data_IF_645702549591
#
_entry.id   IF_645702549591
#
_cell.length_a   1.000
_cell.length_b   1.000
_cell.length_c   1.000
_cell.angle_alpha   90.00
_cell.angle_beta   90.00
_cell.angle_gamma   90.00
#
_symmetry.space_group_name_H-M   'P 1'
#
loop_
_entity.id
_entity.type
_entity.pdbx_description
1 polymer ?
#
# COMPACT_ATOMS: atom_id res chain seq x y z
N UNK A 1 -5.63 -6.60 11.53
CA UNK A 1 -6.64 -7.28 10.17
C UNK A 1 -5.49 -8.44 9.93
N UNK A 2 -6.76 -9.06 9.16
CA UNK A 2 -5.62 -10.57 8.37
C UNK A 2 -5.85 -9.99 7.23
N UNK A 3 -4.49 -11.07 6.60
CA UNK A 3 -3.94 -11.11 5.37
C UNK A 3 -4.58 -11.29 3.99
N UNK A 4 -5.84 -12.39 4.68
CA UNK A 4 -6.88 -12.14 3.41
C UNK A 4 -7.64 -11.28 2.85
N UNK A 5 -8.19 -10.84 4.28
CA UNK A 5 -9.03 -9.95 3.99
C UNK A 5 -8.34 -8.78 2.85
N UNK A 6 -7.30 -8.26 2.95
CA UNK A 6 -6.72 -7.91 2.36
C UNK A 6 -6.22 -8.07 1.11
N UNK A 7 -5.81 -8.95 1.19
CA UNK A 7 -5.60 -9.56 -0.73
C UNK A 7 -7.13 -9.79 -1.21
N UNK A 8 -8.19 -10.46 -0.50
CA UNK A 8 -9.52 -10.00 -1.18
C UNK A 8 -9.99 -8.56 -1.53
N UNK A 9 -9.48 -7.52 -0.80
CA UNK A 9 -9.97 -6.53 -1.48
C UNK A 9 -9.13 -5.88 -2.73
N UNK A 10 -7.63 -6.19 -2.52
CA UNK A 10 -7.02 -5.99 -3.66
C UNK A 10 -7.50 -6.68 -5.02
N UNK A 11 -7.47 -8.05 -4.84
CA UNK A 11 -7.83 -8.50 -5.96
C UNK A 11 -9.30 -7.72 -6.71
N UNK A 12 -9.91 -7.62 -5.93
CA UNK A 12 -11.30 -6.63 -6.20
C UNK A 12 -11.40 -5.79 -6.84
N UNK A 13 -10.32 -4.67 -6.22
CA UNK A 13 -10.09 -3.85 -6.56
C UNK A 13 -9.02 -3.43 -7.73
N UNK A 14 -8.69 -4.78 -8.20
CA UNK A 14 -7.85 -4.88 -9.78
C UNK A 14 -8.82 -5.57 -10.56
N UNK A 15 -9.91 -5.64 -10.43
CA UNK A 15 -11.02 -6.45 -11.24
C UNK A 15 -10.18 -7.85 -11.26
N UNK A 16 -9.68 -8.68 -10.64
CA UNK A 16 -8.73 -9.82 -10.70
C UNK A 16 -10.04 -11.34 -10.59
N UNK A 17 -9.52 -11.89 -10.86
CA UNK A 17 -10.24 -13.54 -10.34
C UNK A 17 -8.84 -14.13 -9.61
N UNK A 18 -9.34 -15.19 -8.68
CA UNK A 18 -8.64 -15.99 -7.60
C UNK A 18 -7.29 -16.79 -8.67
N UNK A 19 -8.04 -17.03 -10.17
CA UNK A 19 -7.65 -17.50 -11.29
C UNK A 19 -6.55 -16.75 -11.99
N UNK A 20 -6.97 -15.64 -12.23
CA UNK A 20 -5.79 -14.56 -13.05
C UNK A 20 -4.86 -14.58 -11.81
N UNK A 21 -5.01 -14.10 -10.70
CA UNK A 21 -3.70 -14.04 -9.60
C UNK A 21 -2.75 -15.46 -9.52
N UNK A 22 -3.46 -16.39 -9.51
CA UNK A 22 -2.80 -17.43 -9.41
C UNK A 22 -1.64 -17.94 -10.61
N UNK A 23 -2.63 -17.57 -11.86
CA UNK A 23 -1.34 -17.72 -13.15
C UNK A 23 -0.57 -17.01 -12.97
N UNK A 24 -0.87 -15.26 -12.79
CA UNK A 24 0.03 -14.29 -12.79
C UNK A 24 1.39 -14.75 -11.83
N UNK A 25 1.19 -15.26 -10.50
CA UNK A 25 1.92 -15.68 -9.31
C UNK A 25 2.57 -16.55 -9.51
N UNK A 26 2.58 -17.97 -10.62
CA UNK A 26 2.53 -19.26 -10.68
C UNK A 26 1.82 -20.28 -9.45
N UNK A 27 0.99 -20.04 -8.78
CA UNK A 27 0.43 -20.19 -7.98
C UNK A 27 -1.37 -21.14 -7.68
N UNK A 28 -1.37 -22.39 -7.80
CA UNK A 28 -2.57 -22.73 -7.85
C UNK A 28 -3.68 -21.82 -7.51
N UNK A 29 -4.99 -21.84 -8.03
CA UNK A 29 -6.01 -21.13 -7.53
C UNK A 29 -6.87 -21.52 -6.04
N UNK A 30 -6.54 -22.87 -6.08
CA UNK A 30 -7.17 -23.22 -4.46
C UNK A 30 -6.18 -22.88 -3.19
N UNK A 31 -4.75 -22.46 -3.43
CA UNK A 31 -3.89 -21.83 -2.95
C UNK A 31 -3.98 -20.20 -2.44
N UNK A 32 -4.76 -19.91 -3.52
CA UNK A 32 -5.27 -18.10 -3.49
C UNK A 32 -6.21 -18.22 -2.68
N UNK A 33 -7.31 -19.10 -2.59
CA UNK A 33 -8.39 -19.65 -2.32
C UNK A 33 -8.38 -19.35 -1.02
N UNK A 34 -7.49 -20.55 -0.67
CA UNK A 34 -6.94 -20.58 1.02
C UNK A 34 -6.71 -19.29 1.63
N UNK A 35 -5.73 -18.26 0.69
CA UNK A 35 -5.05 -17.47 1.52
C UNK A 35 -6.25 -16.36 1.88
N UNK A 36 -7.34 -16.35 0.51
CA UNK A 36 -8.62 -15.42 1.03
C UNK A 36 -9.07 -15.71 2.09
N UNK A 37 -9.25 -16.65 2.38
CA UNK A 37 -10.36 -17.32 3.65
C UNK A 37 -9.57 -18.04 4.84
N UNK A 38 -7.92 -17.11 4.97
CA UNK A 38 -7.48 -17.42 6.27
C UNK A 38 -7.15 -18.54 6.36
N UNK A 39 -7.30 -19.65 5.80
CA UNK A 39 -7.09 -20.77 6.13
C UNK A 39 -5.81 -20.84 5.99
N UNK A 40 -4.81 -20.63 5.33
CA UNK A 40 -3.52 -20.80 4.88
C UNK A 40 -3.01 -19.35 4.70
N UNK A 41 -1.50 -19.04 5.88
CA UNK A 41 -0.92 -18.14 5.38
C UNK A 41 0.22 -18.45 4.24
N UNK A 42 0.95 -17.13 3.21
CA UNK A 42 2.34 -17.47 2.57
C UNK A 42 3.55 -17.47 3.18
N UNK A 43 4.56 -18.27 2.85
CA UNK A 43 5.23 -18.25 3.61
C UNK A 43 6.22 -16.23 2.64
N UNK A 44 7.80 -16.18 3.39
CA UNK A 44 7.82 -15.00 3.03
C UNK A 44 7.99 -14.61 1.27
N UNK A 45 8.56 -15.38 0.87
CA UNK A 45 8.82 -15.19 -0.39
C UNK A 45 7.70 -14.96 -1.39
N UNK A 46 7.01 -15.69 -0.99
CA UNK A 46 5.41 -15.69 -1.87
C UNK A 46 4.36 -14.05 -1.44
N UNK A 47 4.65 -13.94 -0.10
CA UNK A 47 4.23 -12.50 0.66
C UNK A 47 4.96 -11.37 -0.14
N UNK A 48 6.06 -11.94 -0.73
CA UNK A 48 7.09 -10.56 -0.98
C UNK A 48 6.09 -10.71 -2.64
N UNK A 49 6.01 -11.34 -3.34
CA UNK A 49 5.87 -11.68 -4.40
C UNK A 49 4.35 -11.04 -4.68
N UNK A 50 3.47 -11.31 -3.88
CA UNK A 50 2.14 -10.65 -3.78
C UNK A 50 2.32 -9.27 -3.55
N UNK A 51 3.00 -8.49 -2.89
CA UNK A 51 3.81 -7.70 -2.42
C UNK A 51 4.01 -6.59 -3.67
N UNK A 52 4.79 -7.46 -4.40
CA UNK A 52 5.45 -6.59 -5.61
C UNK A 52 4.34 -6.62 -6.88
N UNK A 53 3.12 -7.85 -7.02
CA UNK A 53 2.33 -7.97 -7.43
C UNK A 53 1.87 -6.43 -7.70
N UNK A 54 1.07 -6.11 -6.59
CA UNK A 54 -0.18 -5.23 -6.51
C UNK A 54 0.52 -4.08 -5.78
N UNK A 55 2.29 -3.64 -6.10
CA UNK A 55 3.04 -2.41 -5.24
C UNK A 55 2.38 -1.85 -4.39
N UNK A 56 2.04 -2.92 -3.15
CA UNK A 56 1.63 -2.01 -2.09
C UNK A 56 3.14 -2.99 -1.11
N UNK A 57 3.03 -2.15 -0.17
CA UNK A 57 4.34 -3.09 1.65
C UNK A 57 3.85 -4.06 1.84
N UNK A 58 4.68 -4.94 2.36
CA UNK A 58 4.33 -6.34 3.14
C UNK A 58 3.51 -5.70 4.42
N UNK A 59 4.13 -4.73 5.06
CA UNK A 59 3.15 -3.89 5.86
C UNK A 59 1.86 -4.28 5.75
N UNK A 60 1.47 -3.81 4.65
CA UNK A 60 0.29 -3.45 4.19
C UNK A 60 -0.44 -4.85 4.46
N UNK A 61 -0.36 -5.92 3.53
CA UNK A 61 -0.49 -6.92 3.66
C UNK A 61 -0.95 -7.47 5.26
N UNK A 62 0.01 -7.54 5.73
CA UNK A 62 -0.17 -8.19 6.95
C UNK A 62 -0.95 -7.17 7.98
N UNK A 63 -1.63 -6.05 8.03
CA UNK A 63 -2.21 -5.53 8.21
C UNK A 63 -1.65 -4.37 9.42
N UNK A 64 -0.34 -4.42 9.39
CA UNK A 64 0.34 -3.18 9.99
C UNK A 64 0.48 -1.82 9.04
N UNK A 65 -0.49 -1.05 9.16
CA UNK A 65 -0.42 0.36 8.16
C UNK A 65 -0.12 1.44 9.18
N UNK A 66 0.86 2.07 8.33
CA UNK A 66 1.03 3.13 8.97
C UNK A 66 0.39 4.69 9.13
N UNK A 67 -0.62 4.23 7.90
CA UNK A 67 -1.86 5.07 8.23
C UNK A 67 -2.23 5.42 9.27
N UNK A 68 -2.59 4.53 9.78
CA UNK A 68 -3.19 4.76 11.26
C UNK A 68 -2.53 5.52 12.09
N UNK A 69 -1.42 5.93 12.10
CA UNK A 69 -0.33 6.99 13.05
C UNK A 69 -0.09 8.38 11.99
N UNK A 70 -0.69 8.39 11.47
CA UNK A 70 -0.73 10.28 10.51
C UNK A 70 -2.12 10.49 11.26
N UNK A 71 -2.35 11.95 11.16
CA UNK A 71 -3.37 12.81 11.71
C UNK A 71 -3.86 13.02 10.25
N UNK A 72 -5.05 12.87 10.22
CA UNK A 72 -6.14 13.20 8.90
C UNK A 72 -5.24 14.17 7.53
N UNK A 73 -4.91 15.51 8.52
CA UNK A 73 -4.30 16.85 7.56
C UNK A 73 -3.06 15.85 7.07
N UNK A 74 -1.88 14.99 7.60
CA UNK A 74 -1.16 14.26 7.14
C UNK A 74 -1.40 13.40 5.96
N UNK A 75 -2.73 12.33 6.16
CA UNK A 75 -3.04 11.70 5.38
C UNK A 75 -3.50 12.21 3.94
N UNK A 76 -4.27 13.24 4.26
CA UNK A 76 -4.45 14.63 2.83
C UNK A 76 -3.37 14.73 2.22
N UNK A 77 -2.19 15.19 3.33
CA UNK A 77 -1.26 15.74 2.29
C UNK A 77 -0.48 14.91 1.53
N UNK A 78 0.18 13.86 2.43
CA UNK A 78 0.33 12.36 1.37
C UNK A 78 -0.43 12.00 0.48
N UNK A 79 -1.57 11.84 0.33
CA UNK A 79 -2.67 11.72 -0.82
C UNK A 79 -2.05 12.53 -2.08
N UNK A 80 -2.15 13.98 -1.74
CA UNK A 80 -1.49 14.66 -2.76
C UNK A 80 -0.33 14.50 -3.47
N UNK A 81 0.58 14.25 -2.55
CA UNK A 81 2.37 13.91 -3.24
C UNK A 81 2.11 12.83 -4.10
N UNK A 82 1.03 11.76 -3.43
CA UNK A 82 1.79 10.55 -4.48
C UNK A 82 0.77 10.89 -6.03
N UNK A 83 -0.05 12.04 -5.73
CA UNK A 83 -0.41 12.34 -6.91
C UNK A 83 0.27 12.83 -7.69
N UNK A 84 1.11 14.01 -7.49
CA UNK A 84 2.01 15.14 -8.22
C UNK A 84 3.38 14.18 -8.68
N UNK A 85 3.80 14.44 -10.33
CA UNK A 85 5.26 14.45 -10.81
C UNK A 85 5.92 14.76 -10.19
N UNK A 86 7.31 14.04 -10.46
CA UNK A 86 8.84 14.27 -9.40
C UNK A 86 8.77 15.65 -9.66
N UNK A 87 9.04 16.43 -10.83
CA UNK A 87 9.40 18.07 -11.09
C UNK A 87 8.20 18.12 -9.52
N UNK A 88 7.02 18.41 -9.83
CA UNK A 88 6.01 18.94 -8.57
C UNK A 88 6.22 18.58 -7.57
N UNK A 89 6.52 17.66 -7.18
CA UNK A 89 6.92 16.99 -5.50
C UNK A 89 8.50 17.83 -5.15
N UNK A 90 9.48 18.27 -6.16
CA UNK A 90 9.98 18.83 -5.46
C UNK A 90 9.84 20.40 -5.13
N UNK A 91 8.93 21.22 -5.88
CA UNK A 91 7.88 22.26 -5.58
C UNK A 91 7.94 21.87 -4.48
N UNK A 92 6.89 21.15 -3.86
CA UNK A 92 6.12 21.13 -2.86
C UNK A 92 7.19 20.58 -1.91
N UNK A 93 8.16 20.43 -2.00
CA UNK A 93 9.10 19.95 -1.08
C UNK A 93 9.87 21.46 -0.53
N UNK A 94 10.35 22.11 -1.94
CA UNK A 94 10.79 23.55 -1.41
C UNK A 94 10.03 24.65 -0.75
N UNK A 95 8.96 24.27 -1.23
CA UNK A 95 7.67 25.58 -0.10
C UNK A 95 7.64 25.23 0.79
N UNK A 96 7.56 23.85 1.32
CA UNK A 96 7.20 23.22 2.66
C UNK A 96 8.54 23.95 3.18
N UNK A 97 9.72 23.71 2.39
CA UNK A 97 10.93 24.27 3.67
C UNK A 97 10.57 25.83 4.01
N UNK A 98 10.68 26.16 3.29
CA UNK A 98 10.06 28.24 3.35
C UNK A 98 9.10 27.94 4.13
N UNK A 99 8.05 27.12 4.41
CA UNK A 99 6.95 27.63 5.40
C UNK A 99 7.28 27.55 6.61
N UNK A 100 8.12 26.46 7.12
CA UNK A 100 9.16 25.68 8.11
C UNK A 100 9.80 27.22 8.47
N UNK A 101 10.32 27.78 7.87
CA UNK A 101 11.87 28.99 7.95
C UNK A 101 10.76 30.20 8.79
N UNK A 102 10.01 30.32 7.87
CA UNK A 102 8.98 31.52 8.33
C UNK A 102 8.34 31.15 9.06
N UNK A 103 7.60 30.22 9.87
CA UNK A 103 7.47 29.41 11.15
C UNK A 103 8.23 30.31 11.89
N UNK A 104 9.22 29.49 12.19
CA UNK A 104 11.09 29.95 13.16
C UNK A 104 10.78 30.72 13.19
N UNK A 105 10.95 32.11 12.01
CA UNK A 105 11.07 33.05 12.36
C UNK A 105 9.87 34.13 12.94
N UNK A 106 9.09 33.22 13.13
CA UNK A 106 7.90 34.36 13.37
C UNK A 106 7.80 33.97 15.01
N UNK A 107 7.31 35.17 15.95
CA UNK A 107 7.66 35.85 17.26
C UNK A 107 6.01 35.46 17.81
#
# INVERSE_FOLDING_TARGET
MKFGNTLRELIELNNLTQKQLGQDLNIAPSTIGNYVRNIREPDHSTLVEIAKYFDVSTDFLLGYSHEDKFSHDEAALINVYRKLGKDYRQILYKESLVLLDVQANKK
#
